data_IF_576366634113
#
_entry.id   IF_576366634113
#
_cell.length_a   1.000
_cell.length_b   1.000
_cell.length_c   1.000
_cell.angle_alpha   90.00
_cell.angle_beta   90.00
_cell.angle_gamma   90.00
#
_symmetry.space_group_name_H-M   'P 1'
#
loop_
_entity.id
_entity.type
_entity.pdbx_description
1 polymer ?
#
# COMPACT_ATOMS: atom_id res chain seq x y z
N UNK A 1 42.94 -9.61 54.47
CA UNK A 1 41.88 -9.88 53.66
C UNK A 1 41.18 -11.35 54.89
N UNK A 2 39.82 -11.18 55.12
CA UNK A 2 39.56 -11.81 56.02
C UNK A 2 38.74 -13.35 54.85
N UNK A 3 38.90 -14.43 55.58
CA UNK A 3 38.51 -16.02 54.77
C UNK A 3 36.86 -16.29 55.11
N UNK A 4 36.74 -16.05 55.85
CA UNK A 4 35.07 -15.76 56.43
C UNK A 4 34.26 -14.93 55.01
N UNK A 5 35.13 -13.68 54.67
CA UNK A 5 34.30 -13.02 53.58
C UNK A 5 34.30 -13.91 52.34
N UNK A 6 35.40 -14.13 52.03
CA UNK A 6 35.71 -15.15 50.91
C UNK A 6 35.33 -16.05 50.65
N UNK A 7 34.42 -16.71 51.51
CA UNK A 7 33.41 -18.43 51.58
C UNK A 7 31.96 -17.74 51.60
N UNK A 8 32.10 -16.28 51.87
CA UNK A 8 30.24 -16.17 51.64
C UNK A 8 30.32 -15.52 50.48
N UNK A 9 31.13 -14.92 49.66
CA UNK A 9 31.68 -14.39 48.06
C UNK A 9 31.02 -14.88 47.22
N UNK A 10 31.58 -16.44 47.24
CA UNK A 10 32.03 -17.84 46.92
C UNK A 10 30.58 -17.80 46.35
N UNK A 11 29.87 -18.30 47.51
CA UNK A 11 28.50 -18.87 47.96
C UNK A 11 27.61 -17.73 46.65
N UNK A 12 27.42 -16.36 46.98
CA UNK A 12 26.89 -15.86 46.28
C UNK A 12 26.66 -15.49 44.72
N UNK A 13 28.31 -15.84 44.25
CA UNK A 13 28.46 -15.99 42.88
C UNK A 13 27.92 -17.04 42.05
N UNK A 14 28.01 -18.25 42.74
CA UNK A 14 27.84 -19.58 42.43
C UNK A 14 26.31 -19.96 42.17
N UNK A 15 25.43 -18.96 43.15
CA UNK A 15 24.31 -19.06 43.29
C UNK A 15 23.33 -18.38 42.29
N UNK A 16 24.30 -17.31 41.85
CA UNK A 16 23.56 -15.66 40.51
C UNK A 16 23.99 -16.81 39.41
N UNK A 17 24.92 -17.11 39.31
CA UNK A 17 25.70 -17.98 38.04
C UNK A 17 24.11 -19.18 37.47
N UNK A 18 23.51 -20.24 38.85
CA UNK A 18 23.08 -21.19 38.65
C UNK A 18 21.34 -20.71 38.18
N UNK A 19 20.98 -19.55 38.89
CA UNK A 19 19.76 -18.56 38.60
C UNK A 19 19.50 -17.80 37.10
N UNK A 20 20.62 -17.68 36.57
CA UNK A 20 21.22 -17.19 35.80
C UNK A 20 20.77 -17.87 34.44
N UNK A 21 21.08 -18.96 34.49
CA UNK A 21 21.23 -20.24 33.64
C UNK A 21 19.96 -20.35 33.52
N UNK A 22 18.75 -20.87 34.36
CA UNK A 22 17.35 -21.17 34.37
C UNK A 22 16.83 -20.13 34.66
N UNK A 23 17.37 -18.94 33.94
CA UNK A 23 16.18 -17.89 33.54
C UNK A 23 16.47 -17.54 32.00
N UNK A 24 17.69 -18.06 31.51
CA UNK A 24 17.98 -18.20 30.16
C UNK A 24 17.31 -19.53 29.82
N UNK A 25 16.88 -20.38 30.55
CA UNK A 25 16.17 -21.58 29.47
C UNK A 25 14.59 -21.42 29.86
N UNK A 26 14.14 -20.95 30.54
CA UNK A 26 12.54 -20.40 30.59
C UNK A 26 12.36 -19.24 30.04
N UNK A 27 13.32 -18.46 29.07
CA UNK A 27 12.87 -17.51 28.18
C UNK A 27 12.99 -18.35 27.00
N UNK A 28 14.32 -19.34 26.46
CA UNK A 28 14.02 -19.69 25.08
C UNK A 28 12.89 -20.79 24.96
N UNK A 29 11.63 -20.96 26.24
CA UNK A 29 10.74 -21.48 25.40
C UNK A 29 9.79 -20.65 24.53
N UNK A 30 10.88 -20.55 23.17
CA UNK A 30 9.68 -20.16 22.14
C UNK A 30 8.73 -20.79 22.27
N UNK A 31 7.57 -20.97 22.04
CA UNK A 31 6.33 -22.04 20.96
C UNK A 31 6.92 -22.27 19.57
N UNK A 32 7.13 -23.54 19.72
CA UNK A 32 7.45 -24.57 18.54
C UNK A 32 6.39 -24.46 17.55
N UNK A 33 5.59 -23.52 17.41
CA UNK A 33 5.32 -22.61 15.89
C UNK A 33 6.45 -22.63 15.01
N UNK A 34 7.42 -23.90 14.86
CA UNK A 34 7.94 -23.76 13.66
C UNK A 34 6.89 -24.24 12.63
N UNK A 35 6.29 -23.52 11.94
CA UNK A 35 5.66 -23.56 10.49
C UNK A 35 6.09 -24.67 9.84
N UNK A 36 5.27 -25.30 9.94
CA UNK A 36 5.28 -26.54 8.90
C UNK A 36 5.48 -26.20 7.62
N UNK A 37 6.46 -26.01 7.21
CA UNK A 37 6.99 -25.48 5.51
C UNK A 37 6.24 -27.06 5.27
N UNK A 38 4.97 -26.42 4.69
CA UNK A 38 4.08 -27.64 3.56
C UNK A 38 4.69 -27.17 2.53
N UNK A 39 5.00 -27.77 1.58
CA UNK A 39 5.57 -28.32 0.19
C UNK A 39 4.36 -27.46 -0.26
N UNK A 40 4.37 -26.50 -1.79
CA UNK A 40 3.25 -26.65 -2.46
C UNK A 40 3.03 -27.84 -3.42
N UNK A 41 1.34 -27.92 -3.52
CA UNK A 41 1.21 -29.40 -4.54
C UNK A 41 0.52 -28.50 -5.47
N UNK A 42 0.02 -29.51 -6.30
CA UNK A 42 -0.52 -28.98 -7.56
C UNK A 42 -1.81 -28.49 -6.78
N UNK A 43 -2.86 -28.61 -5.68
CA UNK A 43 -4.27 -28.93 -5.61
C UNK A 43 -3.75 -27.42 -4.42
N UNK A 44 -2.72 -27.32 -3.96
CA UNK A 44 -2.49 -26.10 -3.25
C UNK A 44 -1.00 -25.28 -3.56
N UNK A 45 -1.22 -24.93 -4.76
CA UNK A 45 0.26 -23.87 -5.35
C UNK A 45 0.75 -22.80 -4.61
N UNK A 46 1.59 -22.89 -4.30
CA UNK A 46 2.29 -20.82 -4.07
C UNK A 46 1.74 -19.99 -4.71
N UNK A 47 0.78 -19.18 -5.07
CA UNK A 47 0.62 -17.81 -5.29
C UNK A 47 1.66 -16.92 -5.41
N UNK A 48 2.46 -16.74 -6.64
CA UNK A 48 3.65 -15.66 -7.17
C UNK A 48 3.28 -15.30 -8.72
N UNK A 49 2.53 -15.33 -9.13
CA UNK A 49 2.26 -14.79 -10.78
C UNK A 49 1.39 -13.45 -10.86
N UNK A 50 1.20 -13.10 -9.62
CA UNK A 50 0.01 -11.76 -9.68
C UNK A 50 0.44 -10.19 -8.84
N UNK A 51 1.74 -10.40 -8.25
CA UNK A 51 2.44 -9.69 -7.22
C UNK A 51 1.20 -9.00 -5.90
N UNK A 52 0.56 -10.20 -5.55
CA UNK A 52 -0.67 -10.11 -4.57
C UNK A 52 0.23 -10.12 -3.00
N UNK A 53 -0.29 -9.29 -1.92
CA UNK A 53 0.50 -9.24 -0.67
C UNK A 53 0.03 -10.57 -0.33
N UNK A 54 0.69 -11.19 -0.08
CA UNK A 54 0.38 -12.82 0.57
C UNK A 54 0.04 -12.64 2.40
N UNK A 55 0.54 -11.42 3.02
CA UNK A 55 0.46 -11.25 4.36
C UNK A 55 -1.55 -10.94 4.45
N UNK A 56 -2.24 -10.65 3.29
CA UNK A 56 -3.14 -9.90 2.95
C UNK A 56 -3.52 -8.50 3.64
N UNK A 57 -4.97 -8.16 3.94
CA UNK A 57 -5.30 -6.97 4.50
C UNK A 57 -4.98 -6.65 5.51
N UNK A 58 -4.62 -6.05 6.46
CA UNK A 58 -4.12 -5.39 7.67
C UNK A 58 -5.26 -5.22 8.61
N UNK A 59 -5.80 -6.04 9.72
CA UNK A 59 -6.36 -5.57 10.64
C UNK A 59 -7.55 -4.75 10.39
N UNK A 60 -6.78 -3.28 10.94
CA UNK A 60 -7.89 -2.12 11.01
C UNK A 60 -8.41 -2.35 9.42
N UNK A 61 -8.16 -2.35 8.38
CA UNK A 61 -8.83 -2.35 6.93
C UNK A 61 -9.65 -3.46 6.49
N UNK A 62 -9.44 -5.10 7.67
CA UNK A 62 -10.65 -5.24 7.35
C UNK A 62 -11.50 -5.13 8.14
N UNK A 63 -11.42 -4.54 9.59
CA UNK A 63 -12.54 -4.48 10.37
C UNK A 63 -13.13 -2.96 10.03
N UNK A 64 -12.35 -2.05 9.26
CA UNK A 64 -12.94 -1.12 8.36
C UNK A 64 -14.43 -1.04 7.16
N UNK A 65 -13.82 -2.60 6.41
CA UNK A 65 -14.62 -2.94 5.77
C UNK A 65 -15.69 -3.88 6.09
N UNK A 66 -16.02 -4.49 6.76
CA UNK A 66 -16.90 -4.99 7.69
C UNK A 66 -17.99 -4.05 8.25
N UNK A 67 -17.13 -2.40 9.36
CA UNK A 67 -17.75 -1.81 9.55
C UNK A 67 -18.88 -1.29 8.27
N UNK A 68 -18.37 -1.03 7.25
CA UNK A 68 -18.98 -0.27 6.10
C UNK A 68 -20.31 -1.09 5.08
N UNK A 69 -20.09 -2.11 5.74
CA UNK A 69 -20.74 -3.05 4.79
C UNK A 69 -22.87 -2.74 5.25
N UNK A 70 -22.79 -2.54 6.49
CA UNK A 70 -24.24 -2.10 6.64
C UNK A 70 -24.94 -1.07 6.00
N UNK A 71 -23.91 0.17 5.19
CA UNK A 71 -24.53 1.24 5.08
C UNK A 71 -23.89 1.10 3.31
N UNK A 72 -23.77 -0.10 2.95
CA UNK A 72 -22.99 -0.47 1.50
C UNK A 72 -24.16 -0.14 0.30
N UNK A 73 -25.15 -0.31 0.92
CA UNK A 73 -26.43 -0.02 -0.35
C UNK A 73 -26.72 1.52 -0.57
N UNK A 74 -26.00 2.00 0.06
CA UNK A 74 -25.81 3.65 -0.36
C UNK A 74 -24.78 4.52 -1.10
N UNK A 75 -24.15 5.02 -2.10
CA UNK A 75 -22.89 5.96 -2.93
C UNK A 75 -22.25 6.39 -1.81
N UNK A 76 -20.62 5.70 -1.34
CA UNK A 76 -20.12 6.15 -0.16
C UNK A 76 -19.23 7.56 -0.81
N UNK A 77 -20.28 8.88 -1.57
CA UNK A 77 -19.74 10.08 -1.73
C UNK A 77 -18.34 11.04 -0.81
N UNK A 78 -19.08 10.85 0.48
CA UNK A 78 -18.55 11.62 1.78
C UNK A 78 -17.78 10.78 1.84
N UNK A 79 -17.59 9.77 1.99
CA UNK A 79 -16.34 8.60 2.31
C UNK A 79 -15.25 9.07 1.29
N UNK A 80 -15.57 9.29 -0.20
CA UNK A 80 -14.94 9.09 -1.39
C UNK A 80 -14.01 11.01 -1.02
N UNK A 81 -14.52 11.56 -0.46
CA UNK A 81 -14.75 12.99 -0.79
C UNK A 81 -13.10 13.24 0.93
N UNK A 82 -13.55 12.35 1.93
CA UNK A 82 -12.96 12.40 2.80
C UNK A 82 -11.54 11.64 2.72
N UNK A 83 -11.50 10.71 1.96
CA UNK A 83 -10.20 9.88 1.69
C UNK A 83 -9.46 10.43 0.76
N UNK A 84 -9.83 11.73 -0.15
CA UNK A 84 -8.98 12.29 -1.40
C UNK A 84 -8.63 12.85 -0.48
N UNK A 85 -9.04 14.17 0.48
CA UNK A 85 -8.30 14.76 1.32
C UNK A 85 -7.55 14.15 1.81
N UNK A 86 -7.63 12.95 2.64
CA UNK A 86 -6.41 12.28 3.52
C UNK A 86 -5.32 11.96 2.81
N UNK A 87 -5.35 11.57 1.30
CA UNK A 87 -4.34 10.87 0.86
C UNK A 87 -3.81 12.67 0.12
N UNK A 88 -4.05 13.64 -0.17
CA UNK A 88 -3.77 14.93 -0.33
C UNK A 88 -3.08 15.46 0.63
N UNK A 89 -3.44 15.36 2.22
CA UNK A 89 -2.76 15.76 3.50
C UNK A 89 -1.40 15.30 3.14
N UNK A 90 -1.89 13.94 3.33
CA UNK A 90 -0.24 12.40 3.16
C UNK A 90 0.87 13.27 2.49
N UNK A 91 0.47 13.00 1.21
CA UNK A 91 1.65 13.12 0.12
C UNK A 91 1.80 15.25 -0.06
N UNK A 92 1.51 15.69 0.91
CA UNK A 92 1.66 16.96 0.57
C UNK A 92 0.55 18.07 -0.20
N UNK A 93 -0.24 17.28 -0.84
CA UNK A 93 -0.82 18.14 -1.91
C UNK A 93 -2.24 18.68 -1.66
N UNK A 94 -2.55 19.35 -2.93
CA UNK A 94 -4.23 19.85 -3.14
C UNK A 94 -4.98 18.89 -3.44
N UNK A 95 -6.58 18.57 -2.91
CA UNK A 95 -7.45 17.57 -2.98
C UNK A 95 -7.79 18.05 -4.40
N UNK A 96 -7.32 19.47 -5.27
CA UNK A 96 -7.81 19.19 -6.74
C UNK A 96 -6.64 17.90 -7.67
N UNK A 97 -5.48 18.07 -6.84
CA UNK A 97 -4.79 17.71 -7.45
C UNK A 97 -4.28 15.37 -7.31
N UNK A 98 -5.76 15.09 -7.08
CA UNK A 98 -6.29 13.88 -6.86
C UNK A 98 -7.44 13.72 -7.55
N UNK A 99 -7.33 11.96 -7.75
CA UNK A 99 -8.37 11.77 -8.43
C UNK A 99 -8.28 10.00 -8.12
N UNK A 100 -9.92 9.36 -7.74
CA UNK A 100 -9.71 7.92 -7.56
C UNK A 100 -10.64 7.68 -8.52
N UNK A 101 -9.77 6.00 -8.76
CA UNK A 101 -10.05 5.19 -9.87
C UNK A 101 -10.64 3.75 -9.08
N UNK A 102 -11.46 2.63 -9.71
CA UNK A 102 -11.58 1.85 -9.43
C UNK A 102 -9.84 0.75 -9.46
N UNK A 103 -9.23 0.92 -9.05
CA UNK A 103 -7.36 0.43 -9.14
C UNK A 103 -6.99 0.93 -10.18
N UNK A 104 -5.71 1.15 -10.15
CA UNK A 104 -4.46 1.53 -10.95
C UNK A 104 -4.78 1.29 -12.38
N UNK A 105 -5.14 0.51 -12.83
CA UNK A 105 -5.78 -0.02 -14.24
C UNK A 105 -6.78 0.85 -14.92
N UNK A 106 -7.65 1.52 -14.28
CA UNK A 106 -8.85 2.36 -14.70
C UNK A 106 -8.14 3.61 -15.15
N UNK A 107 -7.30 4.13 -13.88
CA UNK A 107 -6.58 5.46 -13.74
C UNK A 107 -5.73 5.69 -15.20
N UNK A 108 -4.93 4.11 -15.30
CA UNK A 108 -3.93 4.64 -16.14
C UNK A 108 -4.44 4.83 -17.72
N UNK A 109 -5.95 3.99 -17.96
CA UNK A 109 -7.02 4.36 -19.03
C UNK A 109 -7.10 5.45 -19.44
N UNK A 110 -7.70 5.85 -17.83
CA UNK A 110 -8.84 7.40 -18.45
C UNK A 110 -7.28 8.25 -18.92
N UNK A 111 -5.97 8.57 -18.35
CA UNK A 111 -4.98 9.37 -18.09
C UNK A 111 -4.95 9.15 -20.04
N UNK A 112 -5.02 8.18 -20.28
CA UNK A 112 -4.05 7.75 -22.11
C UNK A 112 -5.10 8.05 -22.86
N UNK A 113 -6.44 7.66 -22.51
CA UNK A 113 -7.39 8.46 -23.59
C UNK A 113 -7.24 10.22 -23.21
N UNK A 114 -7.39 10.68 -22.12
CA UNK A 114 -7.27 11.98 -22.45
C UNK A 114 -6.37 12.74 -23.09
N UNK A 115 -5.02 12.23 -22.67
CA UNK A 115 -3.96 12.65 -24.07
C UNK A 115 -4.49 12.48 -25.76
N UNK A 116 -4.42 11.71 -25.45
CA UNK A 116 -5.33 10.67 -26.84
C UNK A 116 -6.60 11.75 -27.60
N UNK A 117 -7.45 12.34 -26.55
CA UNK A 117 -8.26 13.11 -27.17
C UNK A 117 -7.77 14.74 -27.17
N UNK A 118 -6.78 15.02 -26.56
CA UNK A 118 -6.15 16.32 -26.47
C UNK A 118 -5.26 16.37 -27.81
N UNK A 119 -4.53 15.10 -27.90
CA UNK A 119 -3.92 15.00 -29.72
C UNK A 119 -4.76 15.27 -30.92
N UNK A 120 -5.92 14.51 -30.44
CA UNK A 120 -7.09 14.82 -31.93
C UNK A 120 -7.83 15.75 -32.09
N UNK A 121 -7.79 16.85 -31.10
CA UNK A 121 -8.38 17.83 -31.21
C UNK A 121 -7.38 19.11 -31.40
N UNK A 122 -5.89 19.09 -31.50
CA UNK A 122 -4.86 19.94 -31.48
C UNK A 122 -5.18 19.84 -33.11
N UNK A 123 -4.65 18.27 -33.38
CA UNK A 123 -5.25 17.90 -35.09
C UNK A 123 -6.43 19.23 -35.98
N UNK A 124 -7.53 18.53 -35.07
CA UNK A 124 -8.77 19.14 -35.46
C UNK A 124 -8.92 20.52 -36.18
N UNK A 125 -7.92 21.47 -34.54
CA UNK A 125 -7.80 22.85 -34.84
C UNK A 125 -6.69 23.18 -35.68
N UNK A 126 -5.94 22.54 -36.18
CA UNK A 126 -4.95 22.81 -36.99
C UNK A 126 -5.32 22.73 -38.06
N UNK A 127 -5.97 21.38 -38.61
CA UNK A 127 -6.66 21.28 -40.00
C UNK A 127 -7.92 22.64 -40.21
N UNK A 128 -8.81 22.95 -39.25
CA UNK A 128 -9.94 23.86 -39.42
C UNK A 128 -9.12 25.58 -39.63
N UNK A 129 -7.92 25.96 -38.75
CA UNK A 129 -7.12 27.09 -38.65
C UNK A 129 -6.33 26.95 -40.67
N UNK A 130 -5.58 25.96 -41.01
CA UNK A 130 -5.47 26.11 -42.44
C UNK A 130 -6.51 26.16 -43.32
N UNK A 131 -7.58 25.58 -42.92
CA UNK A 131 -8.80 25.43 -43.84
C UNK A 131 -9.13 27.14 -44.21
N UNK A 132 -8.85 27.56 -43.04
CA UNK A 132 -9.39 28.95 -43.12
C UNK A 132 -8.58 30.16 -43.53
N UNK A 133 -7.35 29.24 -43.31
CA UNK A 133 -5.97 31.04 -44.31
C UNK A 133 -6.13 30.48 -45.51
N UNK A 134 -6.13 29.10 -45.80
CA UNK A 134 -6.10 28.38 -47.44
C UNK A 134 -7.37 29.66 -47.79
N UNK A 135 -9.21 29.79 -47.38
CA UNK A 135 -9.65 30.55 -47.75
C UNK A 135 -9.48 32.40 -48.19
N UNK A 136 -9.06 32.45 -47.05
CA UNK A 136 -8.53 34.40 -46.64
C UNK A 136 -7.72 34.21 -47.60
N UNK A 137 -6.87 33.45 -48.24
CA UNK A 137 -5.95 33.65 -48.99
C UNK A 137 -6.64 33.89 -50.90
N UNK A 138 -7.09 33.02 -50.40
CA UNK A 138 -8.09 33.13 -52.27
C UNK A 138 -8.94 33.98 -52.48
N UNK A 139 -9.80 34.78 -51.06
CA UNK A 139 -10.73 35.66 -51.04
C UNK A 139 -9.91 36.73 -51.40
N UNK A 140 -8.56 36.92 -50.91
CA UNK A 140 -7.50 38.32 -50.77
C UNK A 140 -7.10 38.38 -52.33
N UNK A 141 -6.89 37.12 -53.19
CA UNK A 141 -6.47 37.41 -54.89
C UNK A 141 -7.15 37.75 -56.03
N UNK A 142 -8.81 38.11 -55.39
CA UNK A 142 -9.98 38.57 -56.21
C UNK A 142 -9.74 39.98 -56.16
#
# INVERSE_FOLDING_TARGET
MDRRTLLKSSGAILGGLTLSGLINRAQAATPANAAVISFPTEKNPLLLNFNENSLGMSAHAKQAVVDCLPTAFRYPDAARAELIEQIAAHFGLKSENITLGNGSSETIQAAVQAIVLQAQQQQKKSAGDRARSDLQLCGALR
#
